data_IF_778120950273
#
_entry.id   IF_778120950273
#
_cell.length_a   1.000
_cell.length_b   1.000
_cell.length_c   1.000
_cell.angle_alpha   90.00
_cell.angle_beta   90.00
_cell.angle_gamma   90.00
#
_symmetry.space_group_name_H-M   'P 1'
#
loop_
_entity.id
_entity.type
_entity.pdbx_description
1 polymer ?
#
# COMPACT_ATOMS: atom_id res chain seq x y z
N UNK A 1 10.84 -44.00 34.58
CA UNK A 1 9.56 -43.75 33.58
C UNK A 1 8.30 -42.83 34.78
N UNK A 2 9.17 -42.01 35.01
CA UNK A 2 8.02 -41.35 36.04
C UNK A 2 8.70 -39.34 36.40
N UNK A 3 8.98 -38.98 35.58
CA UNK A 3 9.11 -37.33 35.28
C UNK A 3 8.44 -36.78 34.36
N UNK A 4 8.81 -37.68 33.11
CA UNK A 4 8.21 -37.17 31.64
C UNK A 4 6.68 -37.32 31.33
N UNK A 5 5.57 -38.68 32.47
CA UNK A 5 4.74 -38.88 31.79
C UNK A 5 3.91 -37.88 32.60
N UNK A 6 4.05 -37.29 34.12
CA UNK A 6 3.63 -36.28 35.16
C UNK A 6 3.65 -35.08 34.69
N UNK A 7 4.56 -34.28 33.70
CA UNK A 7 4.90 -33.36 33.16
C UNK A 7 3.90 -33.46 31.75
N UNK A 8 3.37 -33.97 31.15
CA UNK A 8 3.21 -34.39 30.27
C UNK A 8 1.33 -34.48 30.64
N UNK A 9 0.71 -34.97 31.88
CA UNK A 9 -0.43 -34.73 32.54
C UNK A 9 -0.73 -33.96 33.12
N UNK A 10 0.15 -32.71 33.56
CA UNK A 10 -0.06 -31.09 33.90
C UNK A 10 0.03 -30.35 32.96
N UNK A 11 -0.39 -30.74 31.54
CA UNK A 11 0.13 -29.63 30.22
C UNK A 11 -1.35 -30.22 29.92
N UNK A 12 -1.79 -31.67 30.06
CA UNK A 12 -3.02 -31.49 29.73
C UNK A 12 -4.56 -30.74 30.54
N UNK A 13 -4.40 -30.44 31.28
CA UNK A 13 -5.37 -29.53 31.75
C UNK A 13 -5.09 -27.99 31.90
N UNK A 14 -3.72 -27.58 30.89
CA UNK A 14 -4.04 -26.47 31.16
C UNK A 14 -4.96 -25.48 29.96
N UNK A 15 -5.16 -24.49 29.64
CA UNK A 15 -6.11 -23.63 29.09
C UNK A 15 -4.80 -23.45 27.73
N UNK A 16 -5.91 -22.99 27.11
CA UNK A 16 -4.63 -23.46 25.33
C UNK A 16 -3.61 -22.11 25.75
N UNK A 17 -4.17 -21.16 26.35
CA UNK A 17 -2.94 -19.60 26.46
C UNK A 17 -2.28 -20.31 27.18
N UNK A 18 -2.07 -20.44 28.58
CA UNK A 18 -0.90 -21.13 29.44
C UNK A 18 -0.16 -22.07 28.89
N UNK A 19 -0.86 -23.06 27.88
CA UNK A 19 -0.13 -24.08 26.92
C UNK A 19 0.67 -23.41 25.79
N UNK A 20 0.53 -22.34 24.90
CA UNK A 20 0.71 -21.27 24.07
C UNK A 20 2.08 -20.72 25.14
N UNK A 21 2.05 -20.13 26.03
CA UNK A 21 3.21 -19.63 27.00
C UNK A 21 4.07 -20.60 27.14
N UNK A 22 3.98 -21.51 27.93
CA UNK A 22 5.03 -23.24 27.98
C UNK A 22 5.54 -22.99 26.83
N UNK A 23 4.57 -23.91 25.91
CA UNK A 23 5.58 -23.97 24.25
C UNK A 23 6.30 -22.90 23.98
N UNK A 24 6.39 -21.30 23.92
CA UNK A 24 7.19 -20.46 23.54
C UNK A 24 8.51 -20.35 24.30
N UNK A 25 8.20 -20.94 25.79
CA UNK A 25 9.37 -21.11 26.63
C UNK A 25 10.36 -22.03 26.12
N UNK A 26 9.78 -22.91 25.57
CA UNK A 26 10.22 -24.15 24.85
C UNK A 26 11.04 -23.73 23.79
N UNK A 27 10.21 -23.66 23.10
CA UNK A 27 10.58 -22.97 21.58
C UNK A 27 12.30 -22.34 21.89
N UNK A 28 11.69 -20.96 22.83
CA UNK A 28 12.67 -20.11 22.86
C UNK A 28 14.56 -20.95 23.03
N UNK A 29 14.54 -21.64 24.20
CA UNK A 29 15.25 -22.68 24.44
C UNK A 29 15.53 -23.38 23.64
N UNK A 30 15.24 -24.43 22.60
CA UNK A 30 15.57 -25.11 21.50
C UNK A 30 16.26 -24.17 20.61
N UNK A 31 15.57 -23.19 20.30
CA UNK A 31 16.61 -22.25 19.53
C UNK A 31 17.26 -21.50 19.37
N UNK A 32 17.55 -20.97 21.00
CA UNK A 32 19.08 -20.28 21.17
C UNK A 32 19.56 -21.76 21.39
N UNK A 33 19.75 -22.70 21.61
CA UNK A 33 20.66 -23.42 21.97
C UNK A 33 21.13 -24.29 20.04
N UNK A 34 20.12 -24.26 19.01
CA UNK A 34 20.08 -24.62 18.01
C UNK A 34 20.97 -23.46 17.41
N UNK A 35 20.65 -22.28 17.41
CA UNK A 35 21.27 -20.88 16.89
C UNK A 35 21.40 -19.73 18.17
N UNK A 36 22.50 -19.72 19.10
CA UNK A 36 22.87 -18.66 20.01
C UNK A 36 22.55 -17.54 19.71
N UNK A 37 23.08 -16.98 18.39
CA UNK A 37 23.18 -16.12 17.81
C UNK A 37 22.08 -15.17 17.50
N UNK A 38 20.85 -15.89 17.26
CA UNK A 38 19.63 -16.01 15.89
C UNK A 38 18.88 -14.34 17.36
N UNK A 39 18.54 -14.42 18.32
CA UNK A 39 17.85 -13.80 19.20
C UNK A 39 18.56 -12.51 19.26
N UNK A 40 20.01 -12.26 19.80
CA UNK A 40 20.84 -11.63 19.91
C UNK A 40 21.15 -10.45 18.19
N UNK A 41 20.79 -10.81 17.13
CA UNK A 41 20.83 -10.30 16.09
C UNK A 41 19.54 -10.03 15.58
N UNK A 42 17.93 -10.37 15.82
CA UNK A 42 17.05 -9.89 15.20
C UNK A 42 16.87 -8.71 16.39
N UNK A 43 16.98 -8.89 18.07
CA UNK A 43 16.73 -8.21 18.62
C UNK A 43 17.53 -6.67 18.17
N UNK A 44 18.69 -6.57 17.17
CA UNK A 44 19.32 -5.10 16.96
C UNK A 44 19.06 -4.63 16.22
N UNK A 45 18.26 -5.30 14.92
CA UNK A 45 17.51 -5.03 13.85
C UNK A 45 16.74 -6.26 12.97
N UNK A 46 15.57 -5.55 11.87
CA UNK A 46 15.32 -6.78 11.13
C UNK A 46 15.57 -6.16 9.80
N UNK A 47 15.57 -7.23 8.66
CA UNK A 47 16.23 -6.49 7.77
C UNK A 47 15.24 -7.81 6.64
N UNK A 48 13.60 -8.35 6.57
CA UNK A 48 13.39 -8.69 5.94
C UNK A 48 13.41 -8.65 4.41
N UNK A 49 13.46 -9.66 3.59
CA UNK A 49 13.47 -8.95 2.16
C UNK A 49 11.96 -9.11 1.53
N UNK A 50 11.07 -9.79 2.24
CA UNK A 50 10.10 -10.22 1.72
C UNK A 50 8.55 -9.45 2.87
N UNK A 51 7.73 -8.93 2.05
CA UNK A 51 6.18 -8.34 2.94
C UNK A 51 5.44 -9.50 2.01
N UNK A 52 4.84 -9.59 3.22
CA UNK A 52 3.66 -11.08 3.22
C UNK A 52 2.36 -10.73 3.37
N UNK A 53 1.31 -10.22 2.57
CA UNK A 53 -0.31 -9.98 2.73
C UNK A 53 -0.95 -11.25 2.55
N UNK A 54 -1.78 -11.42 3.63
CA UNK A 54 -2.28 -12.65 3.62
C UNK A 54 -3.47 -12.62 4.49
N UNK A 55 -4.08 -14.00 4.43
CA UNK A 55 -5.66 -13.67 5.40
C UNK A 55 -5.08 -14.15 6.69
N UNK A 56 -5.95 -13.78 7.71
CA UNK A 56 -5.93 -14.03 8.83
C UNK A 56 -5.75 -15.53 9.43
N UNK A 57 -6.91 -16.69 8.37
CA UNK A 57 -7.09 -17.92 8.59
C UNK A 57 -6.08 -18.26 9.44
N UNK A 58 -6.54 -18.73 10.19
CA UNK A 58 -5.48 -19.95 10.91
C UNK A 58 -4.06 -20.71 10.88
N UNK A 59 -4.24 -21.57 9.43
CA UNK A 59 -4.16 -22.59 8.71
C UNK A 59 -3.14 -21.52 7.40
N UNK A 60 -2.73 -20.61 7.61
CA UNK A 60 -2.02 -19.88 6.58
C UNK A 60 -1.04 -18.80 7.55
N UNK A 61 0.36 -19.53 8.60
CA UNK A 61 1.17 -19.33 9.16
C UNK A 61 2.08 -18.65 8.08
N UNK A 62 2.54 -17.87 7.05
CA UNK A 62 3.59 -16.98 6.48
C UNK A 62 5.08 -17.61 6.44
N UNK A 63 5.58 -17.71 8.31
CA UNK A 63 6.77 -18.06 7.96
C UNK A 63 6.93 -19.50 8.03
N UNK A 64 6.12 -20.45 8.59
CA UNK A 64 5.92 -21.64 8.94
C UNK A 64 5.89 -22.26 7.47
N UNK A 65 5.11 -21.69 6.97
CA UNK A 65 4.42 -22.27 5.53
C UNK A 65 5.88 -22.45 4.40
N UNK A 66 6.07 -20.85 4.54
CA UNK A 66 7.45 -20.65 3.68
C UNK A 66 8.88 -21.44 4.11
N UNK A 67 9.40 -22.35 5.62
CA UNK A 67 10.22 -22.78 6.26
C UNK A 67 11.29 -21.88 6.12
N UNK A 68 11.01 -20.55 6.60
CA UNK A 68 11.76 -19.63 7.29
C UNK A 68 12.05 -19.14 8.66
N UNK A 69 12.93 -17.96 8.43
CA UNK A 69 13.18 -17.80 9.87
C UNK A 69 12.19 -16.77 11.08
N UNK A 70 11.72 -16.56 11.98
CA UNK A 70 12.15 -14.95 12.53
C UNK A 70 12.80 -13.77 11.72
N UNK A 71 12.01 -12.81 11.29
CA UNK A 71 12.79 -11.69 10.80
C UNK A 71 13.14 -11.70 9.43
N UNK A 72 12.68 -12.95 9.08
CA UNK A 72 12.77 -12.98 7.21
C UNK A 72 11.45 -12.55 6.52
N UNK A 73 10.54 -12.38 6.99
CA UNK A 73 9.32 -11.96 6.40
C UNK A 73 8.76 -10.82 7.38
N UNK A 74 8.46 -9.72 6.86
CA UNK A 74 7.32 -8.69 7.57
C UNK A 74 5.70 -8.91 7.18
N UNK A 75 4.64 -8.87 7.89
CA UNK A 75 3.80 -9.01 7.84
C UNK A 75 2.52 -8.50 7.77
N UNK A 76 1.31 -8.57 7.20
CA UNK A 76 0.28 -8.21 7.31
C UNK A 76 -0.85 -9.51 7.07
N UNK A 77 -2.28 -9.44 8.22
CA UNK A 77 -2.90 -10.33 7.80
C UNK A 77 -4.48 -9.71 7.90
N UNK A 78 -5.03 -10.01 6.67
CA UNK A 78 -6.75 -9.59 7.28
C UNK A 78 -7.68 -10.50 6.96
N UNK A 79 -8.68 -10.42 6.93
CA UNK A 79 -9.35 -11.10 6.35
C UNK A 79 -9.83 -10.98 4.64
N UNK A 80 -9.73 -12.60 4.46
CA UNK A 80 -9.49 -12.65 3.03
C UNK A 80 -8.53 -11.78 1.95
N UNK A 81 -7.28 -11.15 2.94
CA UNK A 81 -6.37 -10.47 2.36
C UNK A 81 -6.73 -9.52 1.13
N UNK A 82 -7.13 -8.63 1.38
CA UNK A 82 -8.24 -7.87 1.28
C UNK A 82 -7.20 -6.52 0.86
N UNK A 83 -7.33 -5.66 -0.35
CA UNK A 83 -6.72 -4.86 -0.21
C UNK A 83 -7.83 -3.82 -0.70
N UNK A 84 -7.64 -2.87 0.58
CA UNK A 84 -8.56 -1.60 0.08
C UNK A 84 -7.64 -0.12 -0.24
N UNK A 85 -7.88 0.74 -1.29
CA UNK A 85 -7.17 1.87 -1.39
C UNK A 85 -7.16 2.62 -0.49
N UNK A 86 -7.95 3.02 0.65
CA UNK A 86 -8.33 3.80 1.79
C UNK A 86 -8.13 2.75 3.17
N UNK A 87 -7.56 1.87 3.65
CA UNK A 87 -7.61 1.29 4.67
C UNK A 87 -5.84 1.52 4.81
N UNK A 88 -5.88 2.12 5.98
CA UNK A 88 -5.08 2.71 6.69
C UNK A 88 -3.89 1.50 7.27
N UNK A 89 -4.96 0.62 8.12
CA UNK A 89 -3.66 -1.01 8.43
C UNK A 89 -2.92 -1.25 7.51
N UNK A 90 -3.48 -2.17 6.12
CA UNK A 90 -2.52 -2.48 5.23
C UNK A 90 -1.60 -0.92 4.53
N UNK A 91 -2.14 0.07 4.67
CA UNK A 91 -1.36 1.34 4.16
C UNK A 91 0.20 1.75 4.45
N UNK A 92 -0.16 1.73 5.98
CA UNK A 92 0.82 2.13 6.90
C UNK A 92 1.67 0.89 6.62
N UNK A 93 1.14 -0.74 6.85
CA UNK A 93 2.43 -1.48 6.80
C UNK A 93 3.04 -1.60 5.45
N UNK A 94 2.29 -1.15 4.21
CA UNK A 94 3.13 -1.18 3.12
C UNK A 94 4.23 -0.24 2.85
N UNK A 95 3.67 1.10 3.26
CA UNK A 95 4.44 1.79 3.44
C UNK A 95 6.32 2.02 4.29
N UNK A 96 5.78 1.40 5.89
CA UNK A 96 6.60 0.84 6.30
C UNK A 96 7.62 0.15 5.33
N UNK A 97 7.29 -1.19 4.89
CA UNK A 97 7.92 -2.09 4.83
C UNK A 97 8.51 -1.43 3.24
N UNK A 98 7.90 -0.61 2.46
CA UNK A 98 8.15 -0.78 1.37
C UNK A 98 9.74 0.43 1.34
N UNK A 99 9.29 1.49 2.31
CA UNK A 99 10.21 2.58 2.28
C UNK A 99 11.25 2.41 3.15
N UNK A 100 11.06 1.88 4.38
CA UNK A 100 11.72 2.15 5.79
C UNK A 100 12.47 0.81 5.63
N UNK A 101 12.07 -0.49 5.43
CA UNK A 101 12.58 -1.71 5.56
C UNK A 101 13.07 -2.00 3.92
N UNK A 102 12.83 -1.76 2.96
CA UNK A 102 13.10 -1.80 1.48
C UNK A 102 13.37 -2.92 0.89
N UNK A 103 12.27 -3.69 1.58
CA UNK A 103 11.46 -5.17 0.89
C UNK A 103 12.18 -5.22 -0.73
N UNK A 104 12.30 -6.32 -1.05
CA UNK A 104 12.85 -6.45 -2.65
C UNK A 104 11.58 -7.00 -2.97
N UNK A 105 10.70 -7.98 -1.97
CA UNK A 105 9.13 -8.66 -2.61
C UNK A 105 8.15 -8.15 -1.94
N UNK A 106 7.15 -7.93 -2.52
CA UNK A 106 5.22 -8.09 -2.09
C UNK A 106 4.87 -9.22 -2.43
N UNK A 107 4.61 -10.13 -1.42
CA UNK A 107 3.64 -11.34 -2.16
C UNK A 107 2.69 -11.17 -0.72
N UNK A 108 1.28 -11.27 -2.36
CA UNK A 108 -0.05 -10.98 -2.16
C UNK A 108 -0.52 -13.02 -1.92
N UNK A 109 -0.33 -13.00 -1.00
CA UNK A 109 -0.96 -14.37 -0.88
C UNK A 109 -3.15 -14.78 -0.22
N UNK A 110 -3.68 -15.65 -1.70
CA UNK A 110 -4.53 -15.91 -1.00
C UNK A 110 -4.71 -17.58 -0.78
N UNK A 111 -5.84 -17.71 -0.27
CA UNK A 111 -5.46 -19.69 0.01
C UNK A 111 -7.11 -20.26 -0.43
N UNK A 112 -7.14 -21.47 -0.71
CA UNK A 112 -8.46 -22.37 -1.11
C UNK A 112 -9.36 -22.38 0.85
N UNK A 113 -10.69 -22.72 -0.02
CA UNK A 113 -11.61 -22.83 1.20
C UNK A 113 -11.26 -21.57 2.12
N UNK A 114 -11.31 -20.49 1.84
CA UNK A 114 -10.85 -19.12 2.43
C UNK A 114 -12.62 -18.64 2.94
N UNK A 115 -12.83 -18.32 3.98
CA UNK A 115 -14.25 -18.48 4.89
C UNK A 115 -14.91 -16.95 4.73
N UNK A 116 -13.94 -15.83 4.39
CA UNK A 116 -14.41 -14.69 3.89
C UNK A 116 -14.67 -14.70 2.35
N UNK A 117 -14.27 -15.61 1.23
CA UNK A 117 -14.48 -15.34 -0.30
C UNK A 117 -15.87 -16.27 -0.09
N UNK A 118 -16.13 -17.14 0.50
CA UNK A 118 -17.72 -17.87 0.79
C UNK A 118 -18.16 -17.14 1.01
N UNK A 119 -18.33 -16.20 2.23
CA UNK A 119 -19.27 -15.54 2.76
C UNK A 119 -19.79 -14.57 1.92
N UNK A 120 -18.37 -13.96 0.90
CA UNK A 120 -18.96 -12.88 -0.30
C UNK A 120 -19.93 -13.23 -1.25
N UNK A 121 -19.68 -14.96 -1.45
CA UNK A 121 -20.45 -15.48 -2.71
C UNK A 121 -21.90 -16.10 -2.15
N UNK A 122 -21.66 -15.93 -0.26
CA UNK A 122 -23.26 -16.94 0.28
C UNK A 122 -24.21 -15.90 0.08
N UNK A 123 -24.02 -14.59 0.08
CA UNK A 123 -25.16 -13.58 0.47
C UNK A 123 -26.00 -13.03 1.49
N UNK A 124 -24.90 -13.48 2.83
CA UNK A 124 -25.24 -13.88 4.12
C UNK A 124 -24.85 -12.48 4.69
N UNK A 125 -25.96 -12.01 5.77
CA UNK A 125 -25.77 -10.70 6.51
C UNK A 125 -24.69 -11.21 7.35
N UNK A 126 -23.29 -10.53 7.71
CA UNK A 126 -22.55 -10.59 8.35
C UNK A 126 -21.98 -9.31 9.16
N UNK A 127 -23.12 -8.36 9.43
CA UNK A 127 -22.49 -7.00 10.48
C UNK A 127 -21.60 -5.98 9.56
N UNK A 128 -20.82 -5.84 10.18
CA UNK A 128 -19.33 -5.39 9.98
C UNK A 128 -18.56 -5.92 9.10
N UNK A 129 -18.55 -7.08 8.63
CA UNK A 129 -17.53 -7.96 7.31
C UNK A 129 -18.62 -8.11 6.33
N UNK A 130 -19.91 -7.21 6.52
CA UNK A 130 -20.20 -6.68 4.93
C UNK A 130 -19.88 -5.41 4.43
N UNK A 131 -19.34 -4.83 5.02
CA UNK A 131 -18.59 -3.33 4.65
C UNK A 131 -17.13 -4.11 4.40
N UNK A 132 -16.83 -4.85 4.76
CA UNK A 132 -15.08 -4.97 4.50
C UNK A 132 -15.00 -6.00 3.31
N UNK A 133 -16.06 -6.97 3.56
CA UNK A 133 -15.82 -8.07 2.07
C UNK A 133 -16.37 -7.18 0.61
N UNK A 134 -17.03 -6.23 0.40
CA UNK A 134 -17.56 -5.34 -0.48
C UNK A 134 -16.57 -5.22 -1.37
N UNK A 135 -15.28 -5.25 -1.32
CA UNK A 135 -14.21 -5.28 -2.64
C UNK A 135 -14.53 -7.11 -3.04
N UNK A 136 -14.69 -7.83 -2.51
CA UNK A 136 -15.12 -9.26 -3.37
C UNK A 136 -16.13 -9.17 -3.50
N UNK A 137 -17.46 -8.29 -3.34
CA UNK A 137 -18.89 -8.63 -3.88
C UNK A 137 -18.87 -7.83 -5.59
N UNK A 138 -18.23 -6.72 -5.03
CA UNK A 138 -17.79 -6.36 -6.23
C UNK A 138 -17.18 -6.67 -7.66
N UNK A 139 -16.16 -7.61 -7.40
CA UNK A 139 -15.70 -8.79 -8.11
C UNK A 139 -16.38 -9.57 -8.58
N UNK A 140 -17.01 -10.35 -7.54
CA UNK A 140 -18.51 -10.99 -7.92
C UNK A 140 -19.10 -10.97 -8.77
N UNK A 141 -20.14 -9.30 -8.83
CA UNK A 141 -21.09 -8.69 -9.79
C UNK A 141 -19.81 -8.75 -11.43
N UNK A 142 -18.94 -8.32 -11.29
CA UNK A 142 -17.92 -8.31 -12.84
C UNK A 142 -17.98 -9.47 -13.15
N UNK A 143 -17.61 -10.97 -12.59
CA UNK A 143 -17.37 -12.29 -13.20
C UNK A 143 -18.48 -13.02 -12.66
N UNK A 144 -20.03 -12.47 -12.70
CA UNK A 144 -21.25 -13.38 -12.19
C UNK A 144 -21.29 -14.31 -13.14
N UNK A 145 -21.68 -14.22 -14.67
CA UNK A 145 -21.40 -15.15 -15.30
C UNK A 145 -20.59 -16.47 -15.42
N UNK A 146 -19.26 -15.80 -14.90
CA UNK A 146 -18.35 -17.30 -14.96
C UNK A 146 -18.38 -18.06 -13.50
N UNK A 147 -19.36 -17.43 -12.29
CA UNK A 147 -18.91 -17.47 -11.63
C UNK A 147 -19.65 -18.62 -11.47
N UNK A 148 -20.74 -18.33 -11.97
CA UNK A 148 -21.92 -19.12 -12.29
C UNK A 148 -22.08 -20.41 -12.36
N UNK A 149 -20.90 -20.59 -13.79
CA UNK A 149 -20.67 -21.61 -14.76
C UNK A 149 -20.29 -22.66 -13.50
N UNK A 150 -19.72 -22.56 -12.24
CA UNK A 150 -18.87 -22.91 -11.70
C UNK A 150 -19.43 -23.94 -10.43
N UNK A 151 -18.73 -24.86 -9.99
CA UNK A 151 -19.25 -25.31 -8.84
C UNK A 151 -19.17 -24.00 -7.85
N UNK A 152 -19.21 -24.74 -6.96
CA UNK A 152 -19.38 -23.93 -5.36
C UNK A 152 -18.05 -23.62 -4.89
N UNK A 153 -16.96 -24.85 -5.01
CA UNK A 153 -15.85 -24.75 -4.60
C UNK A 153 -14.54 -23.98 -5.26
N UNK A 154 -15.05 -24.09 -6.99
CA UNK A 154 -14.70 -23.91 -7.86
C UNK A 154 -14.62 -22.40 -8.43
N UNK A 155 -15.82 -21.66 -7.55
CA UNK A 155 -16.38 -20.38 -8.06
C UNK A 155 -15.59 -19.87 -6.63
N UNK A 156 -15.17 -20.64 -5.83
CA UNK A 156 -14.72 -20.00 -4.22
C UNK A 156 -13.30 -19.84 -4.62
N UNK A 157 -12.75 -20.90 -5.07
CA UNK A 157 -11.19 -20.62 -5.91
C UNK A 157 -10.73 -19.54 -6.32
N UNK A 158 -12.00 -19.58 -7.89
CA UNK A 158 -11.73 -18.80 -8.80
C UNK A 158 -11.91 -17.26 -8.23
N UNK A 159 -12.73 -17.16 -7.31
CA UNK A 159 -12.63 -15.88 -6.97
C UNK A 159 -11.92 -15.18 -5.70
N UNK A 160 -10.82 -16.07 -5.42
CA UNK A 160 -9.72 -16.02 -4.44
C UNK A 160 -8.64 -15.61 -4.91
N UNK A 161 -8.84 -16.44 -6.91
CA UNK A 161 -7.83 -16.03 -7.50
C UNK A 161 -7.84 -14.38 -7.90
N UNK A 162 -8.80 -14.22 -8.50
CA UNK A 162 -8.96 -12.96 -8.86
C UNK A 162 -8.87 -11.45 -7.92
N UNK A 163 -9.17 -12.10 -6.51
CA UNK A 163 -9.09 -11.08 -5.73
C UNK A 163 -7.89 -11.08 -5.07
N UNK A 164 -6.71 -11.95 -5.44
CA UNK A 164 -5.52 -11.78 -5.53
C UNK A 164 -5.17 -10.76 -6.74
N UNK A 165 -5.65 -11.47 -7.96
CA UNK A 165 -4.87 -10.71 -9.44
C UNK A 165 -5.52 -8.76 -9.13
N UNK A 166 -6.66 -8.33 -8.34
CA UNK A 166 -6.90 -7.53 -8.36
C UNK A 166 -6.53 -6.39 -6.73
N UNK A 167 -6.23 -6.99 -5.95
CA UNK A 167 -5.25 -6.68 -4.94
C UNK A 167 -4.16 -6.55 -5.52
N UNK A 168 -3.17 -7.04 -6.32
CA UNK A 168 -2.00 -6.41 -6.78
C UNK A 168 -2.29 -5.33 -8.17
N UNK A 169 -3.40 -5.29 -8.38
CA UNK A 169 -3.09 -4.15 -9.03
C UNK A 169 -3.79 -2.75 -8.60
N UNK A 170 -4.15 -3.03 -7.00
CA UNK A 170 -4.30 -1.86 -6.39
C UNK A 170 -2.97 -1.62 -5.60
N UNK A 171 -2.22 -2.96 -5.21
CA UNK A 171 -1.13 -2.54 -4.66
C UNK A 171 0.27 -1.77 -5.82
N UNK A 172 -0.40 -2.23 -7.44
CA UNK A 172 0.70 -1.46 -7.94
C UNK A 172 -0.08 0.17 -8.33
N UNK A 173 -1.14 0.45 -8.08
CA UNK A 173 -1.30 1.91 -8.04
C UNK A 173 -1.36 3.11 -6.61
N UNK A 174 -0.48 2.41 -5.83
CA UNK A 174 0.29 2.78 -4.65
C UNK A 174 1.56 3.53 -4.93
N UNK A 175 1.62 4.66 -4.92
CA UNK A 175 2.67 5.54 -5.04
C UNK A 175 3.97 5.15 -4.42
N UNK A 176 4.35 5.36 -3.14
CA UNK A 176 5.44 4.46 -3.02
C UNK A 176 5.65 3.03 -3.48
N UNK A 177 4.62 2.46 -3.95
CA UNK A 177 5.20 0.85 -4.89
C UNK A 177 5.67 1.10 -6.08
N UNK A 178 4.95 2.16 -6.89
CA UNK A 178 5.22 2.25 -8.17
C UNK A 178 6.52 2.93 -7.90
N UNK A 179 7.35 4.27 -7.12
CA UNK A 179 8.09 4.26 -6.83
C UNK A 179 9.38 3.39 -6.60
N UNK A 180 9.03 1.84 -5.86
CA UNK A 180 10.18 1.52 -5.42
C UNK A 180 10.28 -0.19 -6.39
N UNK A 181 9.07 -0.12 -7.61
CA UNK A 181 9.47 -0.84 -8.67
C UNK A 181 10.57 -0.19 -9.67
N UNK A 182 10.40 1.34 -9.37
CA UNK A 182 10.79 1.95 -11.12
C UNK A 182 12.78 2.10 -10.33
N UNK A 183 12.64 2.85 -8.89
CA UNK A 183 13.87 2.78 -8.24
C UNK A 183 15.02 1.89 -8.10
N UNK A 184 14.01 0.80 -7.84
CA UNK A 184 15.00 -0.83 -7.36
C UNK A 184 14.37 -1.95 -7.85
N UNK A 185 13.35 -1.98 -8.85
CA UNK A 185 12.91 -3.12 -9.02
C UNK A 185 12.23 -3.88 -8.36
N UNK A 186 11.99 -3.44 -7.26
CA UNK A 186 10.75 -4.25 -6.37
C UNK A 186 9.70 -4.95 -6.61
N UNK A 187 9.35 -6.20 -6.91
CA UNK A 187 8.59 -7.27 -7.35
C UNK A 187 7.74 -7.82 -6.65
N UNK A 188 6.39 -8.12 -7.36
CA UNK A 188 5.21 -8.08 -6.58
C UNK A 188 4.89 -9.32 -7.11
N UNK A 189 4.46 -10.58 -6.34
CA UNK A 189 3.91 -12.11 -6.39
C UNK A 189 2.33 -11.88 -6.18
N UNK A 190 1.78 -12.64 -6.72
CA UNK A 190 0.20 -13.07 -6.22
C UNK A 190 0.46 -14.84 -6.43
N UNK A 191 0.09 -15.42 -5.18
CA UNK A 191 0.34 -16.67 -4.98
C UNK A 191 -1.10 -17.27 -4.07
N UNK A 192 -1.58 -18.36 -4.30
CA UNK A 192 -2.45 -19.03 -3.86
C UNK A 192 -1.97 -20.38 -3.17
N UNK A 193 -2.60 -20.51 -1.82
CA UNK A 193 -1.72 -21.02 -0.78
C UNK A 193 -3.42 -22.24 -0.44
N UNK A 194 -2.96 -23.51 -1.02
CA UNK A 194 -3.83 -24.32 -1.00
C UNK A 194 -3.54 -25.43 0.49
N UNK A 195 -4.51 -25.08 1.54
CA UNK A 195 -4.41 -25.40 2.68
C UNK A 195 -4.88 -27.31 2.88
N UNK A 196 -5.24 -27.76 1.86
CA UNK A 196 -5.06 -29.40 1.76
C UNK A 196 -3.88 -29.39 1.76
N UNK A 197 -3.35 -29.57 0.50
CA UNK A 197 -1.50 -29.78 0.60
C UNK A 197 -0.77 -29.31 0.74
N UNK A 198 -0.74 -28.04 1.58
CA UNK A 198 0.32 -27.14 2.28
C UNK A 198 1.36 -26.60 0.94
N UNK A 199 0.84 -26.33 -0.22
CA UNK A 199 1.58 -26.13 -1.60
C UNK A 199 1.29 -24.71 -2.18
N UNK A 200 2.17 -23.95 -2.24
CA UNK A 200 2.00 -22.63 -2.47
C UNK A 200 1.87 -22.72 -4.59
N UNK A 201 1.00 -22.14 -4.91
CA UNK A 201 0.96 -22.09 -6.72
C UNK A 201 1.27 -20.51 -7.09
N UNK A 202 2.12 -19.84 -7.44
CA UNK A 202 1.94 -19.14 -8.87
C UNK A 202 0.49 -18.75 -9.20
N UNK A 203 0.22 -17.63 -8.92
CA UNK A 203 -0.56 -16.53 -10.49
C UNK A 203 0.03 -15.83 -11.08
N UNK A 204 -0.54 -16.32 -12.95
CA UNK A 204 -0.17 -15.43 -13.78
C UNK A 204 -0.96 -14.03 -13.75
N UNK A 205 -0.19 -13.12 -13.55
CA UNK A 205 -0.01 -11.83 -12.77
C UNK A 205 0.20 -10.63 -14.28
N UNK A 206 0.54 -11.04 -15.32
CA UNK A 206 1.57 -10.21 -16.75
C UNK A 206 0.36 -9.00 -17.16
N UNK A 207 0.77 -7.81 -16.88
CA UNK A 207 0.01 -6.80 -17.36
C UNK A 207 0.50 -6.71 -18.71
N UNK A 208 -0.22 -6.09 -19.71
CA UNK A 208 0.14 -5.80 -20.84
C UNK A 208 0.74 -4.12 -20.94
N UNK A 209 1.72 -3.71 -21.48
CA UNK A 209 2.81 -2.48 -21.56
C UNK A 209 1.89 -1.52 -21.27
N UNK A 210 0.52 -1.01 -22.10
CA UNK A 210 -0.51 -0.29 -22.01
C UNK A 210 -1.17 -0.15 -21.01
N UNK A 211 -1.21 -1.19 -20.19
CA UNK A 211 -2.02 -0.54 -18.52
C UNK A 211 -0.99 -0.25 -17.52
N UNK A 212 0.29 -0.84 -17.72
CA UNK A 212 1.49 -0.80 -17.22
C UNK A 212 1.45 1.31 -17.04
N UNK A 213 2.08 1.16 -18.48
CA UNK A 213 1.34 2.66 -18.75
C UNK A 213 0.74 3.53 -18.15
N UNK A 214 -0.41 3.31 -18.47
CA UNK A 214 -2.07 4.44 -18.00
C UNK A 214 -2.10 4.44 -16.72
N UNK A 215 -0.97 3.53 -15.77
CA UNK A 215 -1.35 3.46 -14.13
C UNK A 215 -0.45 4.27 -13.94
N UNK A 216 1.06 4.08 -14.55
CA UNK A 216 2.17 5.04 -14.17
C UNK A 216 1.89 6.69 -14.15
N UNK A 217 0.76 6.69 -15.54
CA UNK A 217 0.67 8.34 -15.71
C UNK A 217 -0.60 8.99 -14.52
N UNK A 218 -1.18 8.12 -14.24
CA UNK A 218 -2.73 8.24 -13.37
C UNK A 218 -1.58 8.32 -11.93
N UNK A 219 -1.17 7.46 -11.62
CA UNK A 219 -1.11 7.20 -9.93
C UNK A 219 0.56 7.79 -9.45
N UNK A 220 1.16 7.71 -10.38
CA UNK A 220 3.22 8.72 -10.21
C UNK A 220 3.02 9.63 -9.35
N UNK A 221 3.04 9.69 -7.85
CA UNK A 221 3.24 11.41 -8.02
C UNK A 221 4.93 11.75 -7.72
N UNK A 222 4.72 13.54 -8.79
CA UNK A 222 5.89 13.35 -8.59
C UNK A 222 6.50 13.99 -6.74
N UNK A 223 7.87 13.69 -6.50
CA UNK A 223 8.08 14.30 -5.13
C UNK A 223 8.55 15.54 -5.67
N UNK A 224 8.01 16.65 -4.72
CA UNK A 224 8.36 17.81 -4.48
C UNK A 224 10.11 18.52 -4.47
N UNK A 225 10.50 17.55 -4.64
CA UNK A 225 12.43 17.82 -4.81
C UNK A 225 12.45 17.24 -6.51
N UNK A 226 11.80 17.10 -6.76
CA UNK A 226 11.88 16.79 -8.68
C UNK A 226 11.21 17.88 -9.27
N UNK A 227 10.77 19.03 -9.06
CA UNK A 227 10.54 20.31 -9.14
C UNK A 227 11.56 21.04 -9.56
N UNK A 228 12.90 20.71 -9.61
CA UNK A 228 14.04 21.41 -9.71
C UNK A 228 13.58 22.69 -10.80
N UNK A 229 13.08 22.82 -12.10
CA UNK A 229 12.52 23.05 -13.13
C UNK A 229 11.96 24.40 -12.48
N UNK A 230 10.91 24.18 -11.27
CA UNK A 230 9.85 25.13 -10.94
C UNK A 230 10.99 26.33 -9.82
N UNK A 231 11.78 25.71 -9.54
CA UNK A 231 13.01 26.39 -8.93
C UNK A 231 14.08 27.17 -9.34
N UNK A 232 14.21 26.86 -11.06
CA UNK A 232 15.06 27.39 -11.87
C UNK A 232 14.41 28.78 -12.68
N UNK A 233 13.15 28.37 -12.94
CA UNK A 233 12.38 29.56 -13.30
C UNK A 233 11.91 30.55 -12.09
N UNK A 234 12.14 30.24 -10.80
CA UNK A 234 12.00 31.50 -9.66
C UNK A 234 12.79 32.72 -10.33
N UNK A 235 14.46 32.85 -10.19
CA UNK A 235 14.92 33.61 -9.83
C UNK A 235 14.54 34.56 -11.56
N UNK A 236 14.09 34.14 -12.46
CA UNK A 236 13.52 34.62 -13.76
C UNK A 236 12.20 35.23 -13.45
N UNK A 237 11.25 34.86 -13.18
CA UNK A 237 9.86 35.01 -12.97
C UNK A 237 10.40 36.43 -11.62
N UNK A 238 11.01 36.28 -10.86
CA UNK A 238 11.42 37.26 -9.60
C UNK A 238 12.19 38.76 -10.78
N UNK A 239 13.27 38.57 -11.16
CA UNK A 239 13.82 39.27 -12.75
C UNK A 239 12.43 40.15 -13.80
N UNK A 240 11.96 39.48 -14.19
CA UNK A 240 10.56 39.51 -14.72
C UNK A 240 9.38 40.78 -13.88
N UNK A 241 9.18 40.65 -13.14
CA UNK A 241 8.76 41.07 -11.61
C UNK A 241 7.08 40.49 -11.90
N UNK A 242 7.13 39.31 -12.14
CA UNK A 242 5.98 38.38 -12.24
C UNK A 242 5.91 37.99 -10.38
N UNK A 243 4.98 37.59 -10.26
CA UNK A 243 4.80 37.21 -8.70
C UNK A 243 4.51 36.17 -8.48
N UNK A 244 5.33 35.74 -7.63
CA UNK A 244 5.38 33.94 -7.56
C UNK A 244 4.66 33.68 -6.39
N UNK A 245 3.66 32.73 -6.62
CA UNK A 245 2.93 32.26 -5.92
C UNK A 245 3.27 30.85 -5.66
N UNK A 246 3.76 30.32 -4.45
CA UNK A 246 4.23 29.05 -3.98
C UNK A 246 3.20 28.11 -3.95
N UNK A 247 3.70 26.95 -4.38
CA UNK A 247 3.06 25.94 -4.36
C UNK A 247 1.60 25.74 -5.10
N UNK A 248 1.14 26.26 -5.77
CA UNK A 248 0.02 26.87 -6.24
C UNK A 248 0.10 25.65 -8.20
N UNK A 249 -0.73 24.89 -8.04
CA UNK A 249 -1.33 24.53 -9.34
C UNK A 249 -1.61 24.62 -10.64
N UNK A 250 -2.14 26.06 -10.36
CA UNK A 250 -2.29 27.86 -11.18
C UNK A 250 -1.26 28.12 -11.93
N UNK A 251 0.01 27.58 -11.62
CA UNK A 251 1.22 28.41 -12.13
C UNK A 251 1.49 26.84 -13.33
N UNK A 252 0.75 26.12 -14.24
CA UNK A 252 0.25 25.59 -15.49
C UNK A 252 -0.34 26.65 -15.91
N UNK A 253 0.20 27.59 -16.43
CA UNK A 253 -0.85 28.55 -17.85
C UNK A 253 -1.09 29.48 -17.70
N UNK A 254 -1.49 29.82 -16.51
CA UNK A 254 -2.57 31.35 -16.52
C UNK A 254 -1.61 32.63 -15.78
N UNK A 255 -1.28 32.92 -16.88
CA UNK A 255 -0.91 34.70 -17.08
C UNK A 255 0.76 35.36 -16.09
N UNK A 256 1.25 35.29 -16.79
CA UNK A 256 1.61 37.14 -16.43
C UNK A 256 2.11 37.79 -17.75
N UNK A 257 1.64 38.81 -18.38
CA UNK A 257 2.34 39.46 -19.07
C UNK A 257 2.67 40.57 -18.34
N UNK A 258 3.62 41.15 -19.10
CA UNK A 258 4.15 42.65 -18.55
C UNK A 258 3.32 43.66 -18.73
N UNK A 259 3.36 44.38 -17.82
CA UNK A 259 2.10 45.67 -17.52
C UNK A 259 2.06 46.71 -18.50
N UNK A 260 2.96 46.07 -19.78
CA UNK A 260 2.65 47.55 -20.64
C UNK A 260 2.10 46.53 -22.07
N UNK A 261 1.60 45.69 -22.72
CA UNK A 261 1.34 45.04 -23.61
C UNK A 261 0.07 44.00 -23.74
N UNK A 262 -0.91 44.73 -24.03
CA UNK A 262 -2.30 43.75 -24.10
C UNK A 262 -2.56 43.48 -25.31
N UNK A 263 -2.19 42.24 -26.05
CA UNK A 263 -2.74 41.71 -27.29
C UNK A 263 -1.52 40.30 -26.93
N UNK A 264 -2.60 39.29 -26.77
CA UNK A 264 -2.24 37.84 -27.62
C UNK A 264 -2.48 37.36 -28.67
N UNK A 265 -1.93 36.87 -29.43
CA UNK A 265 -2.27 35.95 -30.81
C UNK A 265 -3.18 35.03 -30.79
N UNK A 266 -3.31 34.82 -29.46
CA UNK A 266 -4.30 32.78 -29.40
C UNK A 266 -5.71 32.93 -28.87
N UNK A 267 -6.57 34.48 -28.70
CA UNK A 267 -7.78 34.25 -27.71
C UNK A 267 -8.97 33.97 -28.97
N UNK A 268 -8.41 33.06 -29.65
CA UNK A 268 -9.58 32.76 -30.73
C UNK A 268 -9.41 30.81 -30.58
N UNK A 269 -8.88 30.20 -29.71
CA UNK A 269 -8.53 28.53 -29.39
C UNK A 269 -9.29 28.67 -27.64
N UNK A 270 -9.49 29.45 -27.28
CA UNK A 270 -9.54 28.87 -25.80
C UNK A 270 -11.30 28.27 -25.33
N UNK A 271 -11.63 27.28 -25.22
CA UNK A 271 -12.94 27.10 -24.53
C UNK A 271 -13.50 27.94 -23.54
N UNK A 272 -14.35 28.45 -23.16
CA UNK A 272 -14.65 29.16 -22.06
C UNK A 272 -15.00 28.49 -20.73
N UNK A 273 -14.04 28.03 -19.95
CA UNK A 273 -13.90 27.59 -18.46
C UNK A 273 -14.49 28.62 -17.67
N UNK A 274 -15.93 29.03 -17.55
CA UNK A 274 -16.77 29.69 -16.36
C UNK A 274 -16.31 29.65 -14.94
N UNK A 275 -15.02 30.16 -14.23
CA UNK A 275 -15.02 30.84 -13.00
C UNK A 275 -15.17 32.34 -13.11
N UNK A 276 -16.28 32.62 -11.81
CA UNK A 276 -16.36 33.94 -11.61
C UNK A 276 -14.47 34.11 -11.01
N UNK A 277 -13.60 34.84 -11.00
CA UNK A 277 -12.65 35.46 -10.30
C UNK A 277 -13.38 36.45 -9.34
N UNK A 278 -13.21 36.49 -8.42
CA UNK A 278 -13.78 37.46 -7.63
C UNK A 278 -12.79 38.87 -8.10
N UNK A 279 -13.60 40.33 -7.81
CA UNK A 279 -12.96 41.23 -8.04
C UNK A 279 -11.96 41.58 -6.51
N UNK A 280 -10.94 41.51 -6.84
CA UNK A 280 -9.28 42.26 -6.65
C UNK A 280 -9.72 43.30 -5.11
N UNK A 281 -9.42 42.58 -3.74
CA UNK A 281 -9.73 43.26 -2.65
C UNK A 281 -8.26 43.97 -2.04
N UNK A 282 -7.96 44.54 -3.17
CA UNK A 282 -6.67 45.37 -2.70
C UNK A 282 -6.07 45.50 -1.35
N UNK A 283 -7.01 45.84 -0.37
CA UNK A 283 -6.67 45.78 1.01
C UNK A 283 -6.20 44.32 1.13
N UNK A 284 -6.33 43.20 1.23
CA UNK A 284 -6.01 42.32 1.48
C UNK A 284 -4.37 41.80 1.09
N UNK A 285 -3.79 42.53 -0.06
CA UNK A 285 -2.51 42.29 -1.06
C UNK A 285 -1.92 43.07 0.00
N UNK A 286 -2.05 44.02 0.21
CA UNK A 286 -1.27 45.01 0.72
C UNK A 286 -0.87 44.65 2.34
N UNK A 287 -1.97 44.37 3.20
CA UNK A 287 -1.87 43.43 4.15
C UNK A 287 -0.33 42.76 4.56
N UNK A 288 -0.43 41.51 2.94
CA UNK A 288 -0.16 40.34 3.14
C UNK A 288 1.64 40.81 2.39
N UNK A 289 1.43 41.63 1.80
CA UNK A 289 3.05 42.15 1.55
C UNK A 289 3.69 43.12 2.59
N UNK A 290 3.19 43.32 3.48
CA UNK A 290 3.70 44.12 5.01
C UNK A 290 3.64 43.19 5.94
N UNK A 291 3.16 41.77 6.17
CA UNK A 291 3.34 40.94 6.82
C UNK A 291 4.79 40.27 6.07
N UNK A 292 5.08 40.62 5.00
CA UNK A 292 6.03 39.23 4.14
C UNK A 292 7.56 40.05 4.40
N UNK A 293 6.87 41.33 4.08
CA UNK A 293 8.11 42.11 4.47
C UNK A 293 9.04 42.62 5.70
N UNK A 294 8.15 42.27 7.00
CA UNK A 294 8.29 41.99 8.68
C UNK A 294 9.26 41.02 8.85
N UNK A 295 8.38 39.95 8.26
CA UNK A 295 8.97 38.68 8.26
C UNK A 295 10.10 38.61 7.52
N UNK A 296 10.89 39.17 6.50
CA UNK A 296 11.89 39.02 5.67
C UNK A 296 13.28 39.85 6.60
N UNK A 297 12.65 41.14 7.20
CA UNK A 297 13.75 41.74 7.98
C UNK A 297 13.92 40.95 8.80
N UNK A 298 13.07 40.54 9.75
CA UNK A 298 13.72 39.81 11.35
C UNK A 298 14.38 38.50 10.89
N UNK A 299 14.97 38.26 9.58
CA UNK A 299 15.63 36.91 9.40
C UNK A 299 17.43 37.63 8.98
N UNK A 300 17.58 38.63 8.81
CA UNK A 300 18.72 38.90 8.26
C UNK A 300 19.44 38.86 6.86
N UNK A 301 19.68 39.49 6.18
CA UNK A 301 20.18 39.02 4.60
C UNK A 301 21.55 38.02 4.83
N UNK A 302 20.77 36.60 4.17
CA UNK A 302 21.75 35.84 3.71
C UNK A 302 21.85 35.65 2.22
#
# INVERSE_FOLDING_TARGET
MSTEESTLNGLLHLDAYRLALAKNRQWAIKTAEEDPSLFPKLAAAQHPEILWIGCSDSRCPETAILGLQPGDVFVHRNIANVIHYNDMSSACVIEYAVVYLKVKHIVLCGHTSCGGIAAALANKRLGLLDSWLMPLRHLREQNLYLLNDLNTSEAAEKLAEINVRQGLRTLKENSVVLDAIQERGLKLHGVLYDVGSGILRELDVAESVDVVHSRIIAFKTLRAEMREEEHEMIPYCLDSGVGIIPRSPLARGVLPTPRSTKTSVHAHTDVPIGFTVPTRDQDVDEQIVVVWRSWRERRGSV
#
